data_IF_914555868613
#
_entry.id   IF_914555868613
#
_cell.length_a   1.000
_cell.length_b   1.000
_cell.length_c   1.000
_cell.angle_alpha   90.00
_cell.angle_beta   90.00
_cell.angle_gamma   90.00
#
_symmetry.space_group_name_H-M   'P 1'
#
loop_
_entity.id
_entity.type
_entity.pdbx_description
1 polymer ?
#
# COMPACT_ATOMS: atom_id res chain seq x y z
N UNK A 1 7.69 1.30 -33.97
CA UNK A 1 8.72 1.69 -32.78
C UNK A 1 8.00 1.85 -31.79
N UNK A 2 7.54 0.56 -30.73
CA UNK A 2 6.81 1.10 -29.34
C UNK A 2 7.73 1.19 -28.76
N UNK A 3 7.90 2.28 -27.90
CA UNK A 3 9.16 2.89 -27.23
C UNK A 3 8.64 1.99 -25.56
N UNK A 4 9.72 1.49 -25.00
CA UNK A 4 9.42 0.54 -23.88
C UNK A 4 9.17 1.41 -23.12
N UNK A 5 8.07 1.01 -22.01
CA UNK A 5 7.31 1.53 -21.36
C UNK A 5 8.01 2.43 -19.99
N UNK A 6 9.26 2.01 -19.76
CA UNK A 6 10.32 2.74 -18.84
C UNK A 6 10.82 3.94 -19.58
N UNK A 7 11.13 4.19 -20.65
CA UNK A 7 11.25 5.30 -21.32
C UNK A 7 10.36 6.18 -21.92
N UNK A 8 9.21 6.15 -21.49
CA UNK A 8 7.77 7.30 -21.72
C UNK A 8 8.02 7.60 -20.13
N UNK A 9 8.17 6.55 -18.88
CA UNK A 9 7.65 7.61 -17.71
C UNK A 9 9.02 8.11 -17.38
N UNK A 10 10.62 8.12 -18.11
CA UNK A 10 11.67 9.06 -17.67
C UNK A 10 11.65 9.89 -18.24
N UNK A 11 11.02 10.05 -19.75
CA UNK A 11 10.55 11.17 -20.49
C UNK A 11 9.61 12.14 -20.14
N UNK A 12 8.66 11.87 -19.73
CA UNK A 12 7.30 12.04 -19.10
C UNK A 12 7.99 13.27 -17.51
N UNK A 13 8.65 12.56 -16.98
CA UNK A 13 9.29 13.10 -15.53
C UNK A 13 10.13 14.27 -16.02
N UNK A 14 11.01 13.61 -17.25
CA UNK A 14 12.39 14.58 -17.65
C UNK A 14 11.61 15.95 -18.30
N UNK A 15 10.97 15.95 -19.07
CA UNK A 15 9.82 16.85 -19.62
C UNK A 15 9.21 17.67 -18.60
N UNK A 16 8.70 17.49 -18.12
CA UNK A 16 7.60 18.08 -17.13
C UNK A 16 8.61 18.32 -15.87
N UNK A 17 9.02 17.87 -15.26
CA UNK A 17 9.56 17.90 -13.73
C UNK A 17 11.24 18.52 -14.17
N UNK A 18 11.94 18.32 -15.10
CA UNK A 18 12.81 18.61 -15.87
C UNK A 18 13.01 20.62 -15.94
N UNK A 19 11.48 21.26 -15.81
CA UNK A 19 11.32 22.45 -16.15
C UNK A 19 11.74 23.34 -14.89
N UNK A 20 13.10 23.96 -14.87
CA UNK A 20 13.28 24.58 -13.46
C UNK A 20 14.84 24.72 -13.80
N UNK A 21 15.37 25.40 -12.56
CA UNK A 21 16.77 26.05 -12.42
C UNK A 21 17.58 24.97 -11.99
N UNK A 22 16.85 23.53 -11.56
CA UNK A 22 17.70 22.97 -11.51
C UNK A 22 17.92 21.93 -12.37
N UNK A 23 19.01 20.89 -12.61
CA UNK A 23 18.88 19.78 -13.84
C UNK A 23 18.08 18.54 -13.74
N UNK A 24 17.40 18.37 -14.75
CA UNK A 24 16.15 17.12 -14.77
C UNK A 24 16.92 16.08 -14.08
N UNK A 25 15.90 15.25 -13.36
CA UNK A 25 16.33 14.40 -12.07
C UNK A 25 16.82 13.35 -12.53
N UNK A 26 18.05 12.09 -12.07
CA UNK A 26 18.38 10.84 -12.94
C UNK A 26 17.29 9.97 -13.24
N UNK A 27 17.64 9.28 -14.35
CA UNK A 27 16.77 8.04 -14.52
C UNK A 27 16.41 7.40 -13.18
N UNK A 28 17.16 6.68 -12.34
CA UNK A 28 16.59 6.21 -11.27
C UNK A 28 15.70 6.73 -10.46
N UNK A 29 15.82 8.32 -10.13
CA UNK A 29 14.30 8.90 -9.69
C UNK A 29 13.60 8.89 -10.14
N UNK A 30 13.39 9.32 -11.78
CA UNK A 30 12.18 9.28 -12.55
C UNK A 30 11.49 7.89 -12.63
N UNK A 31 12.31 6.36 -12.68
CA UNK A 31 11.69 5.17 -12.29
C UNK A 31 10.95 5.18 -10.99
N UNK A 32 11.93 5.56 -10.45
CA UNK A 32 11.51 5.14 -8.75
C UNK A 32 10.31 6.11 -8.33
N UNK A 33 10.14 7.20 -9.06
CA UNK A 33 8.58 8.26 -8.63
C UNK A 33 7.62 7.82 -9.27
N UNK A 34 8.02 7.34 -10.62
CA UNK A 34 6.85 6.47 -11.35
C UNK A 34 6.31 5.45 -10.46
N UNK A 35 7.17 4.34 -10.18
CA UNK A 35 6.59 3.50 -9.00
C UNK A 35 5.83 3.83 -7.94
N UNK A 36 6.46 4.93 -7.75
CA UNK A 36 5.43 5.62 -6.17
C UNK A 36 4.24 6.17 -6.75
N UNK A 37 4.17 6.57 -7.69
CA UNK A 37 3.22 7.24 -8.03
C UNK A 37 1.60 6.21 -8.42
N UNK A 38 2.50 5.59 -9.10
CA UNK A 38 1.56 4.25 -9.57
C UNK A 38 1.29 3.30 -8.59
N UNK A 39 1.81 3.32 -7.44
CA UNK A 39 1.34 2.56 -6.11
C UNK A 39 0.70 3.41 -5.49
N UNK A 40 0.72 5.10 -5.77
CA UNK A 40 -0.82 5.55 -5.12
C UNK A 40 -1.92 5.29 -5.73
N UNK A 41 -1.80 5.21 -7.14
CA UNK A 41 -3.04 5.29 -7.77
C UNK A 41 -3.24 3.62 -7.93
N UNK A 42 -3.09 2.96 -7.63
CA UNK A 42 -2.99 1.42 -7.08
C UNK A 42 -4.24 1.50 -6.04
N UNK A 43 -3.61 2.76 -5.02
CA UNK A 43 -3.74 2.28 -3.51
C UNK A 43 -3.06 1.55 -2.35
N UNK A 44 -1.80 0.71 -3.19
CA UNK A 44 -0.87 0.49 -2.55
C UNK A 44 -0.01 1.21 -1.16
N UNK A 45 -0.26 2.42 -1.58
CA UNK A 45 0.25 3.86 -1.03
C UNK A 45 -0.37 4.38 -0.68
N UNK A 46 -0.86 5.17 0.53
CA UNK A 46 -1.61 6.30 0.80
C UNK A 46 -1.18 7.41 0.16
N UNK A 47 0.04 7.87 0.25
CA UNK A 47 0.57 9.13 -0.15
C UNK A 47 1.93 9.24 -0.92
N UNK A 48 2.67 9.63 -1.44
CA UNK A 48 4.27 9.79 -2.16
C UNK A 48 4.29 11.17 -1.91
N UNK A 49 5.49 11.27 -0.85
CA UNK A 49 6.45 13.20 -0.74
C UNK A 49 7.55 12.86 -2.30
N UNK A 50 7.51 14.02 -2.73
CA UNK A 50 8.29 14.56 -3.60
C UNK A 50 9.09 15.72 -3.20
N UNK A 51 10.53 15.35 -3.38
CA UNK A 51 11.14 15.74 -2.81
C UNK A 51 12.81 16.15 -3.44
N UNK A 52 12.35 15.30 -4.83
CA UNK A 52 13.38 14.84 -5.93
C UNK A 52 13.91 16.46 -6.23
N UNK A 53 13.26 18.07 -6.52
CA UNK A 53 13.96 19.17 -7.05
C UNK A 53 12.76 19.98 -6.13
N UNK A 54 13.15 21.23 -6.35
CA UNK A 54 12.38 22.72 -6.11
C UNK A 54 10.80 22.46 -7.22
N UNK A 55 10.29 21.28 -7.93
CA UNK A 55 9.41 21.21 -9.10
C UNK A 55 8.19 22.16 -8.12
N UNK A 56 7.71 22.72 -8.72
CA UNK A 56 6.10 23.56 -7.82
C UNK A 56 4.96 22.80 -8.55
N UNK A 57 3.71 22.73 -7.52
CA UNK A 57 2.91 22.18 -7.86
C UNK A 57 2.10 21.71 -8.87
N UNK A 58 2.66 23.10 -9.85
CA UNK A 58 2.53 22.94 -11.43
C UNK A 58 3.46 22.10 -12.40
N UNK A 59 4.33 21.79 -12.08
CA UNK A 59 5.19 20.97 -13.19
C UNK A 59 4.75 19.22 -12.39
N UNK A 60 4.25 19.24 -11.27
CA UNK A 60 4.10 18.16 -10.80
C UNK A 60 2.48 17.77 -11.44
N UNK A 61 1.64 18.82 -11.30
CA UNK A 61 0.28 18.39 -12.23
C UNK A 61 0.53 17.93 -13.65
N UNK A 62 1.55 18.71 -14.31
CA UNK A 62 2.22 18.76 -15.87
C UNK A 62 2.45 16.72 -15.96
N UNK A 63 3.11 16.80 -14.73
CA UNK A 63 3.55 15.22 -14.79
C UNK A 63 2.28 14.20 -14.83
N UNK A 64 1.43 14.37 -13.66
CA UNK A 64 0.59 13.69 -13.68
C UNK A 64 -0.21 13.44 -15.23
N UNK A 65 -0.45 14.63 -15.84
CA UNK A 65 -1.27 14.70 -16.95
C UNK A 65 -0.70 13.88 -17.71
N UNK A 66 0.75 14.02 -18.25
CA UNK A 66 1.62 13.23 -18.97
C UNK A 66 1.21 11.50 -18.64
N UNK A 67 1.60 11.74 -17.30
CA UNK A 67 0.95 10.08 -16.84
C UNK A 67 -0.15 9.44 -17.50
N UNK A 68 -1.31 10.30 -17.38
CA UNK A 68 -2.72 10.22 -17.50
C UNK A 68 -2.93 10.15 -19.13
N UNK A 69 -2.36 10.78 -20.19
CA UNK A 69 -2.25 11.23 -21.34
C UNK A 69 -1.55 9.84 -21.85
N UNK A 70 -0.29 8.97 -20.99
CA UNK A 70 0.56 7.86 -21.50
C UNK A 70 -0.56 6.19 -21.35
N UNK A 71 -1.85 6.95 -20.44
CA UNK A 71 -2.77 5.68 -19.97
C UNK A 71 -1.77 4.82 -18.58
N UNK A 72 -1.02 5.29 -18.08
CA UNK A 72 -0.87 4.75 -16.55
C UNK A 72 -1.62 5.10 -15.54
N UNK A 73 -2.22 6.19 -15.43
CA UNK A 73 -2.70 6.60 -14.14
C UNK A 73 -4.17 6.47 -14.83
N UNK A 74 -5.14 6.34 -13.37
CA UNK A 74 -6.46 6.80 -13.45
C UNK A 74 -6.73 8.02 -12.94
N UNK A 75 -8.01 8.45 -13.50
CA UNK A 75 -8.12 9.63 -12.75
C UNK A 75 -8.15 9.75 -11.43
N UNK A 76 -7.80 10.53 -10.49
CA UNK A 76 -7.89 10.63 -8.98
C UNK A 76 -6.80 11.23 -7.94
N UNK A 77 -5.69 10.99 -8.55
CA UNK A 77 -4.81 11.78 -8.12
C UNK A 77 -4.56 13.33 -7.52
N UNK A 78 -4.30 13.73 -6.38
CA UNK A 78 -4.36 15.00 -6.24
C UNK A 78 -2.83 15.50 -5.56
N UNK A 79 -2.23 16.64 -5.46
CA UNK A 79 -1.27 16.91 -5.12
C UNK A 79 -1.52 18.15 -4.13
N UNK A 80 -1.25 17.63 -2.44
CA UNK A 80 -1.20 18.49 -1.44
C UNK A 80 0.03 19.29 -1.22
N UNK A 81 0.30 20.50 -1.07
CA UNK A 81 1.30 21.12 -0.25
C UNK A 81 1.38 21.27 0.44
N UNK A 82 2.53 21.22 1.82
CA UNK A 82 2.60 21.13 3.11
C UNK A 82 3.95 21.87 3.34
N UNK A 83 3.91 23.10 3.39
CA UNK A 83 5.06 24.25 3.40
C UNK A 83 5.88 23.57 1.84
N UNK A 84 6.95 23.15 2.17
CA UNK A 84 8.38 23.53 1.05
C UNK A 84 7.86 21.97 0.23
N UNK A 85 7.22 21.01 0.72
CA UNK A 85 6.80 19.58 0.68
C UNK A 85 5.49 19.66 -0.67
N UNK A 86 5.47 18.58 -1.20
CA UNK A 86 4.69 18.11 -2.36
C UNK A 86 4.32 17.06 -2.42
N UNK A 87 2.90 16.35 -1.65
CA UNK A 87 2.43 15.32 -1.36
C UNK A 87 1.65 14.91 -2.86
N UNK A 88 1.77 13.71 -3.47
CA UNK A 88 0.86 13.05 -4.35
C UNK A 88 -0.18 12.06 -3.95
N UNK A 89 -1.73 12.63 -3.49
CA UNK A 89 -2.24 11.49 -3.16
C UNK A 89 -3.51 10.89 -3.02
N UNK A 90 -3.93 10.25 -2.96
CA UNK A 90 -5.26 9.46 -3.60
C UNK A 90 -6.48 10.27 -2.70
N UNK A 91 -7.21 10.51 -2.88
CA UNK A 91 -8.23 11.19 -1.67
C UNK A 91 -9.10 9.99 -1.44
N UNK A 92 -9.46 9.46 -2.17
CA UNK A 92 -10.48 8.36 -1.63
C UNK A 92 -9.74 7.51 -0.41
N UNK A 93 -8.35 6.86 -0.80
CA UNK A 93 -7.50 5.91 -0.07
C UNK A 93 -6.51 6.69 1.28
N UNK A 94 -6.67 8.09 0.98
CA UNK A 94 -6.24 8.84 1.90
C UNK A 94 -7.15 8.77 3.03
N UNK A 95 -8.51 9.32 2.80
CA UNK A 95 -9.58 9.48 3.86
C UNK A 95 -9.82 8.21 4.38
N UNK A 96 -9.59 6.79 3.90
CA UNK A 96 -9.69 5.50 4.16
C UNK A 96 -8.73 5.31 5.20
N UNK A 97 -7.38 5.49 4.70
CA UNK A 97 -6.41 5.31 5.95
C UNK A 97 -6.66 6.43 7.08
N UNK A 98 -7.17 7.51 6.58
CA UNK A 98 -7.03 8.40 8.16
C UNK A 98 -8.20 8.26 8.90
N UNK A 99 -9.43 7.52 8.53
CA UNK A 99 -10.35 7.07 8.86
C UNK A 99 -9.40 5.51 10.18
N UNK A 100 -9.30 4.95 9.45
CA UNK A 100 -8.53 3.78 10.18
C UNK A 100 -7.44 4.23 11.46
N UNK A 101 -6.90 5.24 11.33
CA UNK A 101 -5.53 5.96 12.28
C UNK A 101 -6.25 6.97 12.96
N UNK A 102 -7.14 7.81 12.85
CA UNK A 102 -8.07 8.83 13.51
C UNK A 102 -9.36 8.34 13.90
N UNK A 103 -9.91 7.46 13.22
CA UNK A 103 -11.30 7.02 13.44
C UNK A 103 -11.47 6.36 15.14
N UNK A 104 -12.61 5.97 15.27
CA UNK A 104 -12.43 5.67 17.05
C UNK A 104 -12.20 4.36 16.69
N UNK A 105 -10.81 4.10 17.73
CA UNK A 105 -10.62 2.98 17.89
C UNK A 105 -11.72 2.17 18.34
N UNK A 106 -12.57 1.30 18.07
CA UNK A 106 -13.67 0.13 18.10
C UNK A 106 -12.35 -0.87 18.49
N UNK A 107 -11.79 -0.91 19.82
CA UNK A 107 -11.09 -2.29 19.99
C UNK A 107 -11.91 -3.63 19.83
N UNK A 108 -11.45 -3.56 18.34
CA UNK A 108 -11.65 -5.31 18.22
C UNK A 108 -10.91 -6.32 19.09
N UNK A 109 -11.14 -6.63 20.00
CA UNK A 109 -11.27 -7.70 21.21
C UNK A 109 -11.13 -8.84 20.21
N UNK A 110 -9.63 -8.61 19.16
CA UNK A 110 -9.26 -10.28 19.12
C UNK A 110 -9.23 -11.44 19.90
N UNK A 111 -10.17 -11.83 19.97
CA UNK A 111 -10.35 -13.27 20.64
C UNK A 111 -9.60 -13.88 20.15
N UNK A 112 -8.40 -14.53 20.25
CA UNK A 112 -7.27 -15.32 19.76
C UNK A 112 -8.99 -16.60 20.54
N UNK A 113 -9.02 -17.11 18.54
CA UNK A 113 -9.65 -18.29 18.71
C UNK A 113 -8.83 -19.36 19.34
N UNK A 114 -8.61 -19.57 20.96
CA UNK A 114 -8.16 -20.69 21.57
C UNK A 114 -8.73 -21.54 20.91
N UNK A 115 -7.74 -22.44 19.74
CA UNK A 115 -8.44 -23.96 19.15
C UNK A 115 -8.85 -24.92 20.51
N UNK A 116 -9.51 -24.85 21.01
CA UNK A 116 -9.94 -25.66 22.02
C UNK A 116 -9.81 -27.38 21.58
N UNK A 117 -9.18 -27.90 21.47
CA UNK A 117 -9.25 -29.78 20.84
C UNK A 117 -10.31 -30.24 21.65
N UNK A 118 -11.35 -30.29 21.09
CA UNK A 118 -12.48 -31.45 21.34
C UNK A 118 -11.97 -32.82 22.19
N UNK A 119 -11.69 -33.17 24.03
CA UNK A 119 -12.15 -34.20 23.93
C UNK A 119 -13.13 -34.91 23.56
N UNK A 120 -12.66 -36.19 23.09
CA UNK A 120 -14.14 -37.37 22.87
C UNK A 120 -14.62 -37.89 24.56
N UNK A 121 -15.84 -37.77 24.42
CA UNK A 121 -16.40 -38.08 25.39
C UNK A 121 -17.09 -39.40 25.84
N UNK A 122 -16.44 -40.08 27.12
CA UNK A 122 -16.54 -41.52 27.91
C UNK A 122 -16.80 -42.74 27.23
N UNK A 123 -15.75 -43.09 27.63
CA UNK A 123 -15.30 -44.73 27.39
C UNK A 123 -15.94 -45.18 29.00
N UNK A 124 -16.98 -45.90 28.84
CA UNK A 124 -17.30 -46.52 30.49
C UNK A 124 -15.86 -47.47 30.83
N UNK A 125 -15.32 -47.31 31.96
CA UNK A 125 -14.38 -48.36 32.41
C UNK A 125 -15.56 -48.78 33.54
N UNK A 126 -16.04 -49.98 33.24
CA UNK A 126 -17.29 -50.80 33.78
C UNK A 126 -16.24 -51.98 34.99
N UNK A 127 -16.56 -51.87 36.03
CA UNK A 127 -15.69 -52.69 37.45
C UNK A 127 -15.65 -54.36 36.71
N UNK A 128 -14.47 -54.86 36.77
CA UNK A 128 -14.80 -56.08 36.96
C UNK A 128 -13.59 -56.39 37.23
N UNK A 129 -12.81 -56.64 38.14
CA UNK A 129 -11.24 -57.10 38.46
C UNK A 129 -11.84 -58.57 40.42
N UNK A 130 -12.65 -59.28 39.92
CA UNK A 130 -13.02 -60.12 40.90
C UNK A 130 -12.04 -61.84 40.25
N UNK A 131 -10.43 -61.96 40.56
CA UNK A 131 -9.97 -63.25 40.43
C UNK A 131 -10.99 -64.10 41.54
N UNK A 132 -11.00 -65.38 41.00
CA UNK A 132 -11.48 -66.80 41.68
C UNK A 132 -10.17 -67.01 42.14
N UNK A 133 -10.29 -67.91 43.80
CA UNK A 133 -9.21 -69.06 43.86
C UNK A 133 -9.06 -70.28 42.90
N UNK A 134 -7.64 -70.39 43.31
CA UNK A 134 -6.82 -71.59 43.09
C UNK A 134 -7.69 -73.23 42.91
N UNK A 135 -7.24 -74.10 42.17
CA UNK A 135 -7.04 -75.45 42.03
C UNK A 135 -6.69 -75.54 40.82
N UNK A 136 -5.59 -76.86 40.13
CA UNK A 136 -5.26 -78.10 41.12
C UNK A 136 -3.87 -78.29 40.97
#
# INVERSE_FOLDING_TARGET
>A
MSTPRPQLLVAAAQETLGTGKRKSPPRAVCLHLAGEVLAVARGLKPAVLYDCNSAGVLALQSYLEALQGLGFLTLGLHILEIGENNLIVSPEHACQHLEQEVGPRVHQNRTHQSLEPSLPSNAFCGQACRKPPVQV
#
